data_IF_568362665204
#
_entry.id   IF_568362665204
#
_cell.length_a   1.000
_cell.length_b   1.000
_cell.length_c   1.000
_cell.angle_alpha   90.00
_cell.angle_beta   90.00
_cell.angle_gamma   90.00
#
_symmetry.space_group_name_H-M   'P 1'
#
loop_
_entity.id
_entity.type
_entity.pdbx_description
1 polymer ?
#
# COMPACT_ATOMS: atom_id res chain seq x y z
N UNK A 1 -19.56 24.95 -36.78
CA UNK A 1 -18.19 25.72 -37.26
C UNK A 1 -17.80 25.25 -35.50
N UNK A 2 -16.48 25.04 -35.93
CA UNK A 2 -15.92 24.25 -34.48
C UNK A 2 -15.02 25.05 -33.74
N UNK A 3 -14.70 25.57 -32.54
CA UNK A 3 -14.00 26.27 -31.52
C UNK A 3 -12.59 25.23 -31.51
N UNK A 4 -11.33 25.77 -31.77
CA UNK A 4 -10.23 25.01 -31.59
C UNK A 4 -9.46 25.42 -29.74
N UNK A 5 -9.50 23.48 -29.78
CA UNK A 5 -8.90 23.00 -28.47
C UNK A 5 -7.51 23.17 -28.57
N UNK A 6 -7.27 24.23 -27.76
CA UNK A 6 -5.83 24.63 -26.80
C UNK A 6 -5.69 23.76 -26.16
N UNK A 7 -4.84 22.81 -25.62
CA UNK A 7 -3.87 22.96 -24.10
C UNK A 7 -3.03 21.73 -24.75
N UNK A 8 -1.93 21.75 -25.19
CA UNK A 8 -0.52 20.99 -25.35
C UNK A 8 0.33 21.79 -23.47
N UNK A 9 0.02 20.58 -23.03
CA UNK A 9 1.39 20.33 -22.01
C UNK A 9 2.10 18.83 -21.98
N UNK A 10 2.71 19.03 -23.06
CA UNK A 10 3.64 17.72 -23.27
C UNK A 10 4.61 18.12 -21.85
N UNK A 11 4.36 17.55 -20.77
CA UNK A 11 5.31 17.08 -19.79
C UNK A 11 6.17 15.47 -20.04
N UNK A 12 6.46 15.82 -21.15
CA UNK A 12 7.51 14.64 -21.10
C UNK A 12 8.34 14.45 -20.03
N UNK A 13 8.78 14.02 -18.87
CA UNK A 13 10.00 13.23 -18.25
C UNK A 13 9.75 11.77 -18.65
N UNK A 14 10.90 11.50 -19.19
CA UNK A 14 11.71 10.03 -19.65
C UNK A 14 11.98 9.81 -18.20
N UNK A 15 11.32 8.73 -17.94
CA UNK A 15 11.79 7.16 -17.33
C UNK A 15 10.66 6.51 -16.89
N UNK A 16 10.63 5.20 -17.93
CA UNK A 16 9.29 3.94 -17.20
C UNK A 16 9.60 3.82 -15.81
N UNK A 17 9.27 4.31 -15.09
CA UNK A 17 9.06 4.71 -13.52
C UNK A 17 9.37 2.86 -12.81
N UNK A 18 10.10 3.01 -11.86
CA UNK A 18 10.23 2.20 -11.19
C UNK A 18 9.18 1.94 -10.12
N UNK A 19 8.04 1.27 -10.37
CA UNK A 19 6.68 1.16 -9.46
C UNK A 19 5.89 2.62 -9.55
N UNK A 20 5.23 1.93 -10.37
CA UNK A 20 3.98 3.23 -10.52
C UNK A 20 3.22 3.52 -8.14
N UNK A 21 2.86 4.84 -8.08
CA UNK A 21 2.35 5.19 -7.17
C UNK A 21 0.97 3.57 -6.86
N UNK A 22 0.90 3.17 -5.62
CA UNK A 22 -0.56 2.44 -5.63
C UNK A 22 -1.56 2.88 -5.63
N UNK A 23 -2.58 2.30 -6.51
CA UNK A 23 -3.95 3.19 -5.74
C UNK A 23 -4.03 2.74 -5.29
N UNK A 24 -5.83 3.54 -4.23
CA UNK A 24 -6.08 3.39 -3.06
C UNK A 24 -6.77 1.86 -2.67
N UNK A 25 -7.10 1.25 -3.36
CA UNK A 25 -7.38 -0.24 -3.63
C UNK A 25 -7.20 -1.23 -3.40
N UNK A 26 -5.13 -0.87 -4.62
CA UNK A 26 -4.39 -1.34 -4.71
C UNK A 26 -3.81 -2.07 -3.40
N UNK A 27 -3.38 -3.50 -2.96
CA UNK A 27 -2.36 -3.95 -1.77
C UNK A 27 -1.25 -3.31 -2.50
N UNK A 28 -0.51 -2.59 -1.49
CA UNK A 28 1.02 -2.22 -2.03
C UNK A 28 1.53 -3.57 -1.05
N UNK A 29 1.24 -4.57 -0.37
CA UNK A 29 1.84 -5.98 0.21
C UNK A 29 1.00 -6.95 0.78
N UNK A 30 1.10 -7.74 0.87
CA UNK A 30 0.22 -9.32 1.88
C UNK A 30 1.43 -9.79 2.76
N UNK A 31 0.70 -10.05 4.10
CA UNK A 31 1.70 -11.00 4.53
C UNK A 31 0.88 -12.34 5.06
N UNK A 32 1.33 -13.20 4.25
CA UNK A 32 1.10 -14.64 3.96
C UNK A 32 1.47 -15.15 5.12
N UNK A 33 0.17 -15.97 6.19
CA UNK A 33 0.44 -17.14 7.21
C UNK A 33 0.30 -18.14 7.00
N UNK A 34 0.28 -19.16 8.64
CA UNK A 34 0.07 -20.70 7.95
C UNK A 34 -1.68 -20.56 8.61
N UNK A 35 -2.68 -20.96 7.60
CA UNK A 35 -3.99 -21.21 7.96
C UNK A 35 -4.42 -21.40 9.60
N UNK A 36 -5.46 -21.23 9.73
CA UNK A 36 -5.95 -21.49 11.12
C UNK A 36 -5.19 -21.03 12.45
N UNK A 37 -4.04 -20.90 12.09
CA UNK A 37 -2.83 -20.42 13.74
C UNK A 37 -2.66 -19.27 13.10
N UNK A 38 -2.58 -18.47 11.80
CA UNK A 38 -2.49 -17.31 11.79
C UNK A 38 -0.65 -17.01 11.77
N UNK A 39 0.29 -18.26 12.29
CA UNK A 39 1.63 -17.74 12.57
C UNK A 39 1.79 -17.12 10.93
N UNK A 40 3.00 -16.25 11.34
CA UNK A 40 3.31 -15.65 10.23
C UNK A 40 4.43 -16.04 9.20
N UNK A 41 4.41 -16.27 8.01
CA UNK A 41 4.97 -16.93 7.37
C UNK A 41 6.23 -16.25 6.43
N UNK A 42 5.51 -15.25 5.55
CA UNK A 42 6.52 -14.21 4.73
C UNK A 42 5.71 -13.19 4.22
N UNK A 43 6.52 -12.07 3.89
CA UNK A 43 6.02 -10.97 3.00
C UNK A 43 6.26 -11.37 2.15
N UNK A 44 5.11 -10.94 0.87
CA UNK A 44 4.90 -10.28 -0.65
C UNK A 44 4.69 -9.08 -0.85
N UNK A 45 5.50 -8.58 -1.54
CA UNK A 45 5.54 -6.89 -2.09
C UNK A 45 4.70 -7.20 -3.47
N UNK A 46 3.96 -6.12 -3.63
CA UNK A 46 3.54 -5.86 -5.21
C UNK A 46 4.66 -4.90 -5.68
N UNK A 47 4.35 -4.65 -7.26
CA UNK A 47 5.32 -3.95 -7.68
C UNK A 47 4.97 -2.36 -7.77
N UNK A 48 3.98 -1.81 -7.39
CA UNK A 48 3.59 -0.25 -7.01
C UNK A 48 4.16 0.11 -5.64
N UNK A 49 4.25 1.34 -5.79
CA UNK A 49 4.95 1.74 -4.29
C UNK A 49 4.31 2.87 -3.71
N UNK A 50 4.01 2.64 -2.18
CA UNK A 50 2.92 3.97 -1.56
C UNK A 50 3.48 5.62 -2.00
N UNK A 51 2.72 6.39 -2.02
CA UNK A 51 2.84 7.83 -2.61
C UNK A 51 3.56 8.11 -1.19
N UNK A 52 4.38 9.77 -1.19
CA UNK A 52 4.67 10.03 -0.74
C UNK A 52 3.60 10.86 0.72
N UNK A 53 4.30 10.46 1.69
CA UNK A 53 3.63 10.85 2.55
C UNK A 53 2.51 9.76 3.46
N UNK A 54 2.82 8.64 2.67
CA UNK A 54 2.03 7.13 3.12
C UNK A 54 2.63 6.08 3.48
N UNK A 55 2.19 5.39 4.82
CA UNK A 55 2.84 3.84 4.92
C UNK A 55 1.76 2.78 4.07
N UNK A 56 2.69 1.80 3.80
CA UNK A 56 1.82 0.29 3.74
C UNK A 56 1.94 -0.57 5.02
N UNK A 57 0.52 -0.63 5.47
CA UNK A 57 0.49 -0.47 6.48
C UNK A 57 -1.02 -1.81 6.42
N UNK A 58 -1.20 -2.95 7.55
CA UNK A 58 -2.12 -3.49 7.48
C UNK A 58 -3.71 -3.00 7.64
N UNK A 59 -4.51 -3.61 7.18
CA UNK A 59 -5.62 -3.06 6.88
C UNK A 59 -6.96 -4.17 6.88
N UNK A 60 -6.34 -5.18 6.32
CA UNK A 60 -7.58 -6.11 6.08
C UNK A 60 -6.90 -7.73 6.67
N UNK A 61 -7.43 -8.86 6.37
CA UNK A 61 -7.19 -10.15 6.84
C UNK A 61 -8.53 -10.54 5.64
N UNK A 62 -7.73 -11.34 4.85
CA UNK A 62 -7.94 -12.32 3.67
C UNK A 62 -8.17 -13.82 4.18
N UNK A 63 -8.95 -14.41 5.14
CA UNK A 63 -9.19 -15.56 5.52
C UNK A 63 -8.77 -16.86 4.14
N UNK A 64 -9.61 -16.38 3.32
CA UNK A 64 -9.53 -17.38 1.72
C UNK A 64 -8.24 -17.37 1.40
N UNK A 65 -7.55 -16.52 1.45
CA UNK A 65 -5.83 -17.04 1.11
C UNK A 65 -4.72 -17.03 2.15
N UNK A 66 -5.38 -17.08 3.56
CA UNK A 66 -4.47 -16.72 4.63
C UNK A 66 -3.84 -15.71 4.61
N UNK A 67 -3.83 -14.19 4.25
CA UNK A 67 -3.00 -13.65 4.17
C UNK A 67 -3.09 -12.60 5.19
N UNK A 68 -2.77 -11.27 4.83
CA UNK A 68 -3.06 -10.01 5.61
C UNK A 68 -2.86 -9.32 4.74
N UNK A 69 -3.69 -8.04 4.86
CA UNK A 69 -3.66 -7.03 3.21
C UNK A 69 -2.96 -5.36 3.81
N UNK A 70 -2.29 -5.27 3.28
CA UNK A 70 -1.03 -4.06 3.32
C UNK A 70 -1.57 -2.80 2.55
N UNK A 71 -2.13 -1.81 2.78
CA UNK A 71 -2.58 -0.43 2.32
C UNK A 71 -1.99 0.58 2.57
N UNK A 72 -1.60 1.33 1.53
CA UNK A 72 -1.23 2.57 1.49
C UNK A 72 -2.21 3.62 2.07
N UNK A 73 -1.61 4.14 3.52
CA UNK A 73 -2.80 4.92 4.46
C UNK A 73 -1.56 5.93 4.99
N UNK A 74 -2.20 7.38 4.62
CA UNK A 74 -1.60 8.62 5.26
C UNK A 74 -1.57 8.47 6.44
N UNK A 75 -0.19 8.60 7.14
CA UNK A 75 -0.07 8.75 8.82
C UNK A 75 -0.57 10.59 9.02
N UNK A 76 -1.59 10.49 10.18
CA UNK A 76 -2.02 11.53 10.66
C UNK A 76 -1.66 11.53 11.82
N UNK A 77 -0.74 12.67 12.48
CA UNK A 77 -0.56 12.76 14.15
C UNK A 77 -1.55 13.07 14.51
N UNK A 78 -2.35 14.15 13.82
CA UNK A 78 -3.99 14.61 14.60
C UNK A 78 -4.96 13.57 14.73
N UNK A 79 -5.31 12.80 13.92
CA UNK A 79 -6.38 11.72 13.32
C UNK A 79 -5.87 10.20 13.92
N UNK A 80 -5.91 10.27 15.22
CA UNK A 80 -5.61 8.93 16.00
C UNK A 80 -6.84 8.04 15.48
N UNK A 81 -7.79 8.11 14.63
CA UNK A 81 -8.62 7.06 14.12
C UNK A 81 -8.29 6.40 13.16
N UNK A 82 -6.89 5.51 12.95
CA UNK A 82 -6.63 4.21 12.32
C UNK A 82 -7.18 3.61 13.14
N UNK A 83 -8.10 2.79 12.70
CA UNK A 83 -9.20 1.84 13.05
C UNK A 83 -8.21 0.89 13.82
N UNK A 84 -8.55 1.76 15.33
CA UNK A 84 -8.03 0.29 16.21
C UNK A 84 -9.04 -0.62 16.71
N UNK A 85 -8.52 -1.80 15.83
CA UNK A 85 -9.43 -2.83 16.29
C UNK A 85 -8.79 -2.95 17.59
N UNK A 86 -9.83 -2.54 18.79
CA UNK A 86 -8.52 -3.57 20.25
C UNK A 86 -8.14 -4.60 20.44
N UNK A 87 -8.75 -5.55 19.58
CA UNK A 87 -8.30 -7.07 19.55
C UNK A 87 -7.21 -7.35 18.95
N UNK A 88 -6.90 -6.00 17.69
CA UNK A 88 -5.64 -6.27 17.08
C UNK A 88 -4.50 -5.55 17.62
N UNK A 89 -3.38 -7.14 17.98
CA UNK A 89 -2.05 -6.38 17.76
C UNK A 89 -1.90 -5.37 17.35
N UNK A 90 -1.74 -3.76 16.91
CA UNK A 90 -1.42 -3.25 16.64
C UNK A 90 -1.90 -3.12 14.86
N UNK A 91 -1.64 -1.83 14.45
CA UNK A 91 -1.25 -1.18 13.33
C UNK A 91 -0.17 -1.53 12.90
N UNK A 92 0.40 -2.75 12.29
CA UNK A 92 1.76 -3.17 11.48
C UNK A 92 2.11 -2.69 10.41
N UNK A 93 3.35 -1.51 10.42
CA UNK A 93 3.86 -1.09 9.47
C UNK A 93 4.37 -2.19 9.41
N UNK A 94 4.72 -2.52 7.43
CA UNK A 94 5.36 -3.30 6.93
C UNK A 94 7.31 -3.18 7.38
N UNK A 95 7.99 -4.06 7.52
CA UNK A 95 8.74 -3.51 8.27
C UNK A 95 10.08 -3.30 7.23
N UNK A 96 11.07 -2.21 7.74
CA UNK A 96 11.88 -0.98 6.63
C UNK A 96 12.57 -1.78 5.57
N UNK A 97 12.94 -3.70 5.92
CA UNK A 97 14.21 -4.10 5.38
C UNK A 97 13.07 -5.18 4.31
N UNK A 98 11.66 -4.76 4.29
CA UNK A 98 9.99 -5.47 3.85
C UNK A 98 10.15 -4.38 2.68
N UNK A 99 10.55 -3.04 3.16
CA UNK A 99 9.65 -1.59 2.30
C UNK A 99 11.46 -1.04 1.43
N UNK A 100 12.21 -1.57 2.14
CA UNK A 100 13.55 -1.10 1.12
C UNK A 100 13.88 -2.13 -0.07
N UNK A 101 13.35 -1.45 -1.21
CA UNK A 101 14.40 -2.27 -2.27
C UNK A 101 15.42 -1.78 -2.49
N UNK A 102 16.57 -2.96 -2.23
CA UNK A 102 18.10 -2.93 -2.31
C UNK A 102 17.64 -2.60 -4.26
#
# INVERSE_FOLDING_TARGET
QSAPRQKIIDMSNTAAPTGSDCEMRTPCAWGVYVPFTRQFDYYMKNTCKCPKGTDCTRMDDDISVSAYIYRCIKWDPNNTQIYHDPYSVFPIKLPDHVTRST
#
